data_IF_801918025216
#
_entry.id   IF_801918025216
#
_cell.length_a   1.000
_cell.length_b   1.000
_cell.length_c   1.000
_cell.angle_alpha   90.00
_cell.angle_beta   90.00
_cell.angle_gamma   90.00
#
_symmetry.space_group_name_H-M   'P 1'
#
loop_
_entity.id
_entity.type
_entity.pdbx_description
1 polymer ?
#
# COMPACT_ATOMS: atom_id res chain seq x y z
N UNK A 1 -7.65 10.24 -22.05
CA UNK A 1 -6.56 11.19 -21.60
C UNK A 1 -6.86 12.49 -20.44
N UNK A 2 -8.30 12.70 -20.52
CA UNK A 2 -8.77 13.61 -19.18
C UNK A 2 -9.10 12.62 -18.07
N UNK A 3 -9.57 11.20 -18.17
CA UNK A 3 -9.97 9.80 -17.49
C UNK A 3 -8.61 9.79 -16.26
N UNK A 4 -7.09 9.63 -16.91
CA UNK A 4 -6.31 9.67 -16.02
C UNK A 4 -5.56 10.66 -15.64
N UNK A 5 -5.85 11.88 -16.03
CA UNK A 5 -5.73 13.33 -15.30
C UNK A 5 -6.42 12.74 -13.95
N UNK A 6 -7.79 13.00 -14.02
CA UNK A 6 -8.50 12.92 -13.16
C UNK A 6 -8.43 11.86 -12.01
N UNK A 7 -8.17 10.55 -12.54
CA UNK A 7 -7.78 9.77 -11.91
C UNK A 7 -6.41 10.04 -10.91
N UNK A 8 -5.28 11.08 -11.44
CA UNK A 8 -3.66 11.32 -10.59
C UNK A 8 -4.72 12.26 -9.78
N UNK A 9 -4.73 13.57 -9.92
CA UNK A 9 -5.91 14.42 -9.29
C UNK A 9 -6.36 13.65 -7.77
N UNK A 10 -7.72 12.75 -8.48
CA UNK A 10 -8.39 11.99 -6.95
C UNK A 10 -7.45 11.64 -5.92
N UNK A 11 -5.95 10.78 -6.79
CA UNK A 11 -5.40 10.04 -5.92
C UNK A 11 -4.18 11.22 -5.01
N UNK A 12 -3.87 12.37 -5.70
CA UNK A 12 -3.28 13.16 -4.90
C UNK A 12 -3.83 13.82 -4.12
N UNK A 13 -5.23 14.70 -4.20
CA UNK A 13 -6.09 14.92 -3.22
C UNK A 13 -6.29 13.88 -2.48
N UNK A 14 -6.51 12.65 -2.61
CA UNK A 14 -6.71 11.78 -1.32
C UNK A 14 -5.66 11.45 -0.51
N UNK A 15 -4.16 11.60 -0.98
CA UNK A 15 -3.28 11.36 -0.15
C UNK A 15 -2.37 12.28 0.24
N UNK A 16 -2.71 13.58 0.17
CA UNK A 16 -2.22 14.87 0.15
C UNK A 16 -1.33 14.69 1.41
N UNK A 17 -2.30 14.26 2.58
CA UNK A 17 -1.66 14.80 3.92
C UNK A 17 -1.76 13.36 4.74
N UNK A 18 -1.27 12.16 4.31
CA UNK A 18 -1.46 11.37 4.50
C UNK A 18 0.47 11.26 5.58
N UNK A 19 1.62 11.79 5.42
CA UNK A 19 2.53 12.08 5.90
C UNK A 19 3.27 11.04 4.99
N UNK A 20 4.58 11.16 6.18
CA UNK A 20 5.65 9.90 5.49
C UNK A 20 5.15 8.49 5.74
N UNK A 21 4.89 7.77 4.45
CA UNK A 21 4.59 6.46 4.33
C UNK A 21 5.71 5.48 4.39
N UNK A 22 5.29 4.28 4.88
CA UNK A 22 5.99 2.93 4.46
C UNK A 22 4.97 2.36 3.87
N UNK A 23 5.38 1.54 2.65
CA UNK A 23 4.51 1.29 1.88
C UNK A 23 4.74 -0.63 1.96
N UNK A 24 3.44 -1.35 2.42
CA UNK A 24 4.20 -3.00 2.47
C UNK A 24 3.27 -3.54 1.21
N UNK A 25 3.99 -4.25 0.58
CA UNK A 25 3.37 -5.49 -0.51
C UNK A 25 3.56 -6.64 -0.08
N UNK A 26 2.28 -7.84 -0.68
CA UNK A 26 2.23 -8.39 -0.81
C UNK A 26 1.28 -9.26 -0.69
N UNK A 27 0.65 -10.87 -0.67
CA UNK A 27 -0.21 -11.66 -1.23
C UNK A 27 -1.42 -11.65 -0.59
N UNK A 28 -2.81 -11.30 -1.23
CA UNK A 28 -4.12 -11.23 -0.55
C UNK A 28 -4.54 -12.62 -0.50
N UNK A 29 -3.89 -13.37 -0.34
CA UNK A 29 -4.51 -14.75 -0.36
C UNK A 29 -3.93 -15.54 1.48
N UNK A 30 -2.99 -14.96 2.07
CA UNK A 30 -2.46 -15.61 3.10
C UNK A 30 -3.74 -15.24 4.57
N UNK A 31 -4.12 -16.03 5.13
CA UNK A 31 -4.84 -16.19 6.01
C UNK A 31 -4.55 -15.58 7.67
N UNK A 32 -5.32 -15.08 8.12
CA UNK A 32 -5.27 -14.74 9.67
C UNK A 32 -4.21 -15.46 10.40
N UNK A 33 -4.27 -17.13 9.85
CA UNK A 33 -3.33 -17.88 11.04
C UNK A 33 -1.88 -17.75 10.21
N UNK A 34 -1.91 -17.44 9.27
CA UNK A 34 -0.90 -17.55 8.39
C UNK A 34 0.88 -17.04 9.32
N UNK A 35 1.43 -17.46 9.21
CA UNK A 35 3.00 -17.01 9.36
C UNK A 35 3.38 -15.88 9.23
N UNK A 36 3.28 -15.48 7.47
CA UNK A 36 4.03 -13.87 6.84
C UNK A 36 2.33 -12.87 7.22
N UNK A 37 0.79 -13.65 7.62
CA UNK A 37 0.38 -12.30 8.43
C UNK A 37 0.69 -11.84 9.59
N UNK A 38 1.01 -12.81 11.00
CA UNK A 38 1.29 -12.17 11.71
C UNK A 38 2.69 -11.32 11.89
N UNK A 39 3.77 -12.06 11.26
CA UNK A 39 4.95 -11.33 11.24
C UNK A 39 4.58 -9.95 10.68
N UNK A 40 3.89 -9.56 9.83
CA UNK A 40 3.06 -8.40 8.79
C UNK A 40 2.53 -7.71 9.68
N UNK A 41 1.48 -8.08 10.46
CA UNK A 41 0.98 -7.27 11.82
C UNK A 41 2.10 -6.48 12.71
N UNK A 42 3.01 -7.60 13.23
CA UNK A 42 3.69 -7.17 14.32
C UNK A 42 4.77 -6.27 13.55
N UNK A 43 5.42 -6.53 12.24
CA UNK A 43 6.11 -5.54 11.38
C UNK A 43 5.45 -3.87 11.46
N UNK A 44 4.29 -4.16 10.53
CA UNK A 44 3.68 -2.84 10.51
C UNK A 44 3.34 -1.83 11.99
N UNK A 45 2.73 -2.90 12.82
CA UNK A 45 2.52 -2.38 14.17
C UNK A 45 4.10 -1.30 14.93
N UNK A 46 5.06 -1.80 14.50
CA UNK A 46 6.67 -1.24 14.92
C UNK A 46 6.96 -0.30 13.84
N UNK A 47 6.67 -0.22 12.39
CA UNK A 47 7.15 0.35 11.59
C UNK A 47 6.43 1.91 12.26
N UNK A 48 4.68 1.80 12.41
CA UNK A 48 3.84 2.64 13.29
C UNK A 48 4.02 3.63 14.37
N UNK A 49 4.35 3.06 15.44
CA UNK A 49 5.23 2.94 16.04
C UNK A 49 6.19 4.13 15.70
N UNK A 50 7.18 4.44 15.05
CA UNK A 50 7.96 5.04 14.60
C UNK A 50 7.59 6.50 14.47
N UNK A 51 6.04 6.72 13.56
CA UNK A 51 5.48 7.70 13.16
C UNK A 51 5.70 7.73 11.87
N UNK A 52 5.62 6.25 11.09
CA UNK A 52 5.03 6.38 9.63
C UNK A 52 3.56 5.84 10.06
N UNK A 53 2.89 6.33 8.57
CA UNK A 53 2.33 6.40 8.07
C UNK A 53 2.06 4.79 6.99
N UNK A 54 1.47 3.20 7.62
CA UNK A 54 0.85 2.33 6.68
C UNK A 54 0.25 2.13 5.59
N UNK A 55 0.81 2.53 4.43
CA UNK A 55 0.32 1.75 3.31
C UNK A 55 0.18 0.81 2.53
N UNK A 56 -0.87 0.25 2.00
CA UNK A 56 -1.26 -0.85 1.37
C UNK A 56 -2.12 -0.60 0.54
N UNK A 57 -1.97 -1.51 -0.46
CA UNK A 57 -3.08 -2.14 -1.54
C UNK A 57 -4.51 -1.85 -1.55
N UNK A 58 -4.31 -2.19 0.25
CA UNK A 58 -6.15 -1.51 0.35
C UNK A 58 -6.99 -2.92 0.77
N UNK A 59 -6.09 -4.16 0.17
CA UNK A 59 -7.13 -5.69 -0.08
C UNK A 59 -6.95 -6.47 1.00
N UNK A 60 -6.86 -7.63 1.20
CA UNK A 60 -6.89 -8.66 2.16
C UNK A 60 -5.53 -9.47 2.02
N UNK A 61 -5.26 -10.31 3.05
CA UNK A 61 -4.09 -11.00 3.47
C UNK A 61 -3.09 -10.31 3.94
N UNK A 62 -2.33 -10.20 3.44
CA UNK A 62 -0.94 -9.11 4.18
C UNK A 62 -0.86 -7.68 3.85
N UNK A 63 -1.77 -6.98 2.83
CA UNK A 63 -2.53 -6.12 3.23
C UNK A 63 -3.14 -5.57 3.96
N UNK A 64 -3.84 -6.56 4.82
CA UNK A 64 -4.84 -6.22 5.30
C UNK A 64 -3.98 -6.60 7.03
N UNK A 65 -3.27 -7.32 7.25
CA UNK A 65 -2.49 -7.87 8.64
C UNK A 65 -1.58 -6.27 8.50
N UNK A 66 -1.19 -5.61 7.38
CA UNK A 66 -0.04 -4.27 7.81
C UNK A 66 -1.13 -3.62 8.22
N UNK A 67 -2.38 -3.33 7.74
CA UNK A 67 -3.21 -2.31 8.26
C UNK A 67 -3.64 -2.47 9.09
N UNK A 68 -4.44 -3.65 10.04
CA UNK A 68 -4.15 -3.88 10.87
C UNK A 68 -3.39 -3.64 12.37
N UNK A 69 -1.99 -4.26 12.12
CA UNK A 69 -1.13 -3.53 12.73
C UNK A 69 -0.91 -2.27 13.09
N UNK A 70 -1.08 -1.63 11.67
CA UNK A 70 -0.25 -0.04 12.20
C UNK A 70 -2.25 0.81 13.48
N UNK A 71 -3.10 -0.10 13.28
CA UNK A 71 -4.80 0.31 13.92
C UNK A 71 -4.98 0.30 15.39
N UNK A 72 -3.61 -0.89 15.20
CA UNK A 72 -3.84 -2.00 16.78
C UNK A 72 -2.78 -0.61 17.95
N UNK A 73 -1.59 -0.20 17.36
CA UNK A 73 -0.79 0.89 17.90
C UNK A 73 -1.34 2.25 17.85
N UNK A 74 -2.35 2.34 16.97
CA UNK A 74 -2.97 3.71 16.89
C UNK A 74 -2.04 4.92 15.72
N UNK A 75 -1.71 3.86 14.76
CA UNK A 75 -0.99 4.55 13.38
C UNK A 75 -1.86 4.91 12.86
N UNK A 76 -1.44 5.48 11.79
CA UNK A 76 -2.08 5.87 10.50
C UNK A 76 -2.17 4.47 9.50
N UNK A 77 -3.21 4.46 8.75
CA UNK A 77 -3.21 2.83 8.13
C UNK A 77 -3.73 3.63 6.75
N UNK A 78 -3.73 3.84 5.74
CA UNK A 78 -3.35 3.78 4.25
C UNK A 78 -3.95 2.85 3.04
N UNK A 79 -5.25 2.94 2.40
CA UNK A 79 -4.91 2.07 1.38
C UNK A 79 -5.08 2.55 -0.16
N UNK A 80 -4.49 2.25 -0.86
CA UNK A 80 -4.49 2.56 -2.21
C UNK A 80 -5.01 1.66 -3.42
N UNK A 81 -6.78 1.75 -3.43
CA UNK A 81 -6.89 0.55 -4.03
C UNK A 81 -6.79 0.66 -5.41
N UNK A 82 -7.06 -0.57 -6.29
CA UNK A 82 -7.68 -0.35 -7.61
C UNK A 82 -8.89 -1.39 -7.91
N UNK A 83 -9.83 0.01 -8.47
CA UNK A 83 -10.60 -0.77 -8.78
C UNK A 83 -10.95 -1.90 -10.08
N UNK A 84 -11.34 -3.01 -9.66
CA UNK A 84 -11.57 -4.54 -10.52
C UNK A 84 -13.20 -4.84 -10.87
N UNK A 85 -13.22 -5.46 -11.82
CA UNK A 85 -14.45 -5.87 -12.39
C UNK A 85 -15.05 -6.74 -11.62
N UNK A 86 -14.50 -7.44 -11.04
CA UNK A 86 -14.55 -8.58 -9.51
C UNK A 86 -14.34 -7.48 -8.18
N UNK A 87 -14.98 -7.51 -7.44
CA UNK A 87 -14.95 -6.15 -6.25
C UNK A 87 -14.44 -6.67 -5.58
N UNK A 88 -12.73 -6.26 -5.65
CA UNK A 88 -12.33 -6.10 -4.10
C UNK A 88 -12.57 -4.84 -2.91
N UNK A 89 -13.45 -5.67 -2.05
CA UNK A 89 -13.60 -4.77 -0.63
C UNK A 89 -12.46 -4.45 -0.12
N UNK A 90 -12.41 -3.00 0.28
CA UNK A 90 -11.07 -2.93 1.09
C UNK A 90 -11.11 -3.23 2.37
N UNK A 91 -9.92 -3.68 2.69
CA UNK A 91 -10.14 -4.03 3.97
C UNK A 91 -10.71 -3.47 5.37
N UNK A 92 -11.07 -3.70 6.69
CA UNK A 92 -11.66 -3.13 7.55
C UNK A 92 -10.88 -2.35 8.46
N UNK A 93 -9.35 -2.33 8.45
CA UNK A 93 -8.65 -1.59 9.11
C UNK A 93 -7.97 0.16 8.07
N UNK A 94 -8.66 0.18 7.04
CA UNK A 94 -8.18 1.51 6.69
C UNK A 94 -8.63 2.91 7.65
N UNK A 95 -8.10 3.87 7.93
CA UNK A 95 -8.87 5.10 8.16
C UNK A 95 -8.53 6.00 6.97
N UNK A 96 -8.01 5.74 5.84
CA UNK A 96 -8.38 6.45 4.55
C UNK A 96 -8.18 5.50 3.14
N UNK A 97 -8.64 5.32 2.05
CA UNK A 97 -8.42 4.87 1.10
C UNK A 97 -8.85 6.03 0.15
N UNK A 98 -8.05 5.50 -1.28
CA UNK A 98 -8.20 5.60 -2.45
C UNK A 98 -8.16 4.59 -3.45
N UNK A 99 -9.71 5.24 -4.44
CA UNK A 99 -9.92 3.79 -5.27
C UNK A 99 -9.20 4.71 -6.44
N UNK A 100 -7.96 3.55 -7.20
CA UNK A 100 -7.89 4.05 -8.32
C UNK A 100 -8.21 3.23 -9.71
N UNK A 101 -8.07 3.81 -11.10
CA UNK A 101 -9.07 3.29 -12.42
C UNK A 101 -7.80 2.51 -13.08
N UNK A 102 -6.87 2.90 -12.62
CA UNK A 102 -5.52 2.48 -13.79
C UNK A 102 -4.41 2.18 -12.59
N UNK A 103 -3.94 0.84 -13.37
CA UNK A 103 -2.82 0.35 -12.22
C UNK A 103 -1.44 1.64 -12.04
N UNK A 104 -1.02 1.73 -13.01
CA UNK A 104 -0.34 2.60 -13.10
C UNK A 104 -0.01 4.14 -12.47
N UNK A 105 -1.45 4.57 -12.54
CA UNK A 105 -2.04 5.61 -11.24
C UNK A 105 -1.71 5.31 -10.36
N UNK A 106 -2.11 4.52 -9.79
CA UNK A 106 -2.09 3.73 -8.28
C UNK A 106 -0.63 3.63 -8.33
N UNK A 107 0.52 2.65 -8.74
CA UNK A 107 1.65 2.67 -8.75
C UNK A 107 2.64 3.94 -8.53
N UNK A 108 2.28 5.08 -9.30
CA UNK A 108 2.53 6.49 -9.01
C UNK A 108 2.25 7.00 -8.01
N UNK A 109 1.04 6.64 -6.86
CA UNK A 109 0.62 6.77 -5.88
C UNK A 109 1.18 6.46 -4.81
N UNK A 110 1.29 4.81 -5.02
CA UNK A 110 2.11 4.19 -3.90
C UNK A 110 3.67 4.40 -4.05
N UNK A 111 4.27 5.21 -4.80
CA UNK A 111 5.15 5.58 -4.79
C UNK A 111 5.47 6.41 -4.57
N UNK A 112 5.51 7.79 -4.96
CA UNK A 112 5.14 9.01 -4.93
C UNK A 112 4.88 9.24 -3.52
N UNK A 113 4.46 9.22 -2.27
CA UNK A 113 3.99 8.88 -1.09
C UNK A 113 4.98 8.04 0.15
N UNK A 114 5.59 7.24 -0.54
CA UNK A 114 6.72 6.22 0.20
C UNK A 114 7.66 6.51 0.68
N UNK A 115 8.27 6.43 1.51
CA UNK A 115 10.08 6.90 2.22
C UNK A 115 10.52 5.13 2.18
N UNK A 116 10.18 4.02 2.29
CA UNK A 116 10.41 2.97 2.35
C UNK A 116 9.44 1.88 1.47
N UNK A 117 9.71 0.86 0.97
CA UNK A 117 8.99 -0.13 0.97
C UNK A 117 9.16 -1.52 1.45
N UNK A 118 8.30 -2.42 1.62
CA UNK A 118 8.67 -3.75 2.92
C UNK A 118 7.84 -4.72 1.55
N UNK A 119 8.38 -5.71 1.15
CA UNK A 119 8.03 -7.00 -0.02
C UNK A 119 7.83 -8.08 0.82
N UNK A 120 6.53 -8.63 1.47
CA UNK A 120 6.07 -9.99 1.95
C UNK A 120 6.27 -11.06 0.56
N UNK A 121 6.10 -12.12 1.03
CA UNK A 121 5.84 -13.59 -0.21
C UNK A 121 4.72 -12.56 -1.26
N UNK A 122 4.53 -12.96 -2.28
CA UNK A 122 3.41 -12.74 -2.78
C UNK A 122 2.96 -13.16 -4.51
N UNK A 123 2.39 -13.22 -4.82
CA UNK A 123 2.42 -13.81 -6.63
C UNK A 123 2.49 -12.48 -7.91
N UNK A 124 2.21 -12.77 -8.84
CA UNK A 124 2.91 -11.20 -9.48
C UNK A 124 2.56 -10.06 -9.52
N UNK A 125 1.33 -9.74 -8.92
CA UNK A 125 1.43 -8.59 -8.72
C UNK A 125 2.34 -8.10 -7.73
N UNK A 126 2.52 -8.67 -6.84
CA UNK A 126 3.76 -8.41 -5.47
C UNK A 126 4.89 -7.71 -6.30
N UNK A 127 5.40 -8.84 -7.23
CA UNK A 127 6.85 -9.09 -8.20
C UNK A 127 6.66 -7.84 -9.10
N UNK A 128 5.31 -7.66 -9.31
CA UNK A 128 5.19 -5.95 -10.64
C UNK A 128 5.91 -5.05 -9.46
N UNK A 129 4.89 -4.50 -8.66
CA UNK A 129 5.64 -3.54 -7.40
C UNK A 129 6.87 -3.86 -7.11
N UNK A 130 7.65 -4.81 -6.67
CA UNK A 130 8.90 -4.77 -6.31
C UNK A 130 9.71 -4.62 -7.37
N UNK A 131 9.61 -4.95 -8.46
CA UNK A 131 10.34 -4.73 -9.58
C UNK A 131 10.38 -2.92 -10.38
N UNK A 132 9.65 -2.42 -10.04
CA UNK A 132 9.00 -1.11 -10.27
C UNK A 132 9.80 -1.02 -9.58
N UNK A 133 9.58 -0.66 -8.19
CA UNK A 133 10.48 0.18 -7.36
C UNK A 133 12.08 -0.15 -6.93
N UNK A 134 12.55 -1.53 -7.23
CA UNK A 134 14.08 -2.10 -7.31
C UNK A 134 14.35 -0.93 -8.58
N UNK A 135 13.72 -1.26 -9.90
CA UNK A 135 14.59 -0.37 -11.01
C UNK A 135 13.92 0.94 -10.74
N UNK A 136 13.59 1.80 -10.22
CA UNK A 136 13.17 2.93 -9.91
C UNK A 136 14.61 3.29 -8.93
N UNK A 137 14.74 2.85 -7.70
CA UNK A 137 16.22 2.79 -6.57
C UNK A 137 17.46 2.12 -7.62
N UNK A 138 17.55 1.48 -8.50
CA UNK A 138 18.68 0.97 -9.21
C UNK A 138 19.17 2.44 -10.23
N UNK A 139 18.11 3.01 -11.08
CA UNK A 139 18.46 4.19 -12.03
C UNK A 139 18.61 5.63 -11.22
N UNK A 140 18.51 5.28 -9.89
CA UNK A 140 18.36 6.97 -9.05
C UNK A 140 17.19 7.96 -9.75
N UNK A 141 15.58 6.90 -10.05
CA UNK A 141 14.66 7.68 -10.29
C UNK A 141 13.89 8.40 -8.98
N UNK A 142 14.28 7.25 -7.64
CA UNK A 142 13.56 7.17 -6.41
C UNK A 142 14.29 8.67 -5.96
N UNK A 143 13.55 9.53 -5.72
CA UNK A 143 14.74 10.50 -5.05
C UNK A 143 13.31 10.82 -3.74
N UNK A 144 13.54 10.77 -3.11
CA UNK A 144 12.93 11.67 -1.54
C UNK A 144 13.98 12.63 -1.16
#
# INVERSE_FOLDING_TARGET
MLDVFWDLFKGIRGLHFVGPCVTIFGSARFSKEHLYYKITEDLAAEIAKLGFTIMTGGGPGIMEAANKGAREVGGRSVGCNIVLPNEQIPNPYLDRHVDMDYFFTRKTMLIKYSYAFVVMPGGFGTMDEFFEVATLIQTGKFKQ
#
